data_IF_933547496687
#
_entry.id   IF_933547496687
#
_cell.length_a   1.000
_cell.length_b   1.000
_cell.length_c   1.000
_cell.angle_alpha   90.00
_cell.angle_beta   90.00
_cell.angle_gamma   90.00
#
_symmetry.space_group_name_H-M   'P 1'
#
loop_
_entity.id
_entity.type
_entity.pdbx_description
1 polymer ?
#
# COMPACT_ATOMS: atom_id res chain seq x y z
N UNK A 1 2.19 -10.80 -6.39
CA UNK A 1 3.24 -10.98 -7.56
C UNK A 1 3.50 -9.27 -7.97
N UNK A 2 2.87 -9.04 -8.79
CA UNK A 2 3.23 -7.70 -9.36
C UNK A 2 3.18 -6.94 -8.26
N UNK A 3 2.33 -6.54 -7.41
CA UNK A 3 2.10 -5.71 -5.99
C UNK A 3 3.91 -5.59 -4.76
N UNK A 4 4.11 -7.42 -5.07
CA UNK A 4 5.35 -7.28 -4.56
C UNK A 4 6.15 -7.09 -4.91
N UNK A 5 6.17 -7.08 -6.64
CA UNK A 5 7.82 -6.66 -7.17
C UNK A 5 7.45 -5.39 -7.13
N UNK A 6 6.68 -4.67 -7.39
CA UNK A 6 6.20 -3.03 -7.15
C UNK A 6 7.01 -2.20 -5.94
N UNK A 7 6.40 -2.79 -4.61
CA UNK A 7 6.89 -2.93 -3.91
C UNK A 7 8.17 -3.11 -2.86
N UNK A 8 8.97 -3.53 -3.90
CA UNK A 8 10.61 -4.20 -3.44
C UNK A 8 10.92 -2.82 -2.90
N UNK A 9 11.49 -2.87 -2.11
CA UNK A 9 12.17 -1.84 -0.79
C UNK A 9 11.62 -0.78 -0.64
N UNK A 10 10.28 -0.56 -0.25
CA UNK A 10 9.18 0.02 -0.22
C UNK A 10 8.70 -0.58 1.09
N UNK A 11 8.34 0.19 2.25
CA UNK A 11 8.24 0.00 4.01
C UNK A 11 6.40 -0.31 3.61
N UNK A 12 6.33 0.66 3.15
CA UNK A 12 4.57 0.67 2.03
C UNK A 12 4.41 1.67 1.22
N UNK A 13 3.14 1.22 0.37
CA UNK A 13 3.06 1.99 -0.97
C UNK A 13 1.45 1.25 -1.18
N UNK A 14 0.68 2.35 -1.60
CA UNK A 14 -0.62 1.68 -2.33
C UNK A 14 -0.41 1.80 -3.69
N UNK A 15 -0.90 0.24 -4.29
CA UNK A 15 -1.04 0.04 -5.76
C UNK A 15 -2.25 -0.12 -6.15
N UNK A 16 -2.62 0.97 -7.09
CA UNK A 16 -3.64 1.05 -7.60
C UNK A 16 -3.82 0.31 -9.11
N UNK A 17 -4.64 -0.37 -9.40
CA UNK A 17 -5.05 -0.61 -10.53
C UNK A 17 -5.99 -0.73 -11.41
N UNK A 18 -6.33 -0.87 -12.73
CA UNK A 18 -7.35 -0.53 -13.07
C UNK A 18 -7.54 -2.10 -14.17
N UNK A 19 -8.68 -2.64 -14.35
CA UNK A 19 -8.53 -3.68 -15.56
C UNK A 19 -9.66 -3.26 -16.72
N UNK A 20 -9.34 -3.87 -17.53
CA UNK A 20 -10.22 -3.28 -19.03
C UNK A 20 -10.07 -4.29 -20.02
N UNK A 21 -11.10 -5.04 -20.73
CA UNK A 21 -10.79 -6.34 -21.70
C UNK A 21 -10.43 -7.36 -21.05
N UNK A 22 -10.33 -7.66 -19.89
CA UNK A 22 -9.35 -8.78 -19.06
C UNK A 22 -8.08 -8.33 -18.94
N UNK A 23 -7.52 -7.51 -19.14
CA UNK A 23 -6.15 -6.99 -18.90
C UNK A 23 -5.84 -6.12 -17.92
N UNK A 24 -4.99 -6.22 -16.87
CA UNK A 24 -4.64 -5.61 -15.64
C UNK A 24 -3.99 -4.15 -16.18
N UNK A 25 -3.20 -3.74 -15.80
CA UNK A 25 -2.85 -2.27 -16.12
C UNK A 25 -2.44 -1.22 -14.74
N UNK A 26 -0.97 -1.04 -14.80
CA UNK A 26 -0.93 -0.22 -13.68
C UNK A 26 -1.33 1.07 -13.58
N UNK A 27 -2.12 1.75 -12.48
CA UNK A 27 -2.68 3.17 -12.71
C UNK A 27 -1.18 4.35 -11.74
N UNK A 28 -1.41 3.77 -10.60
CA UNK A 28 -0.58 5.00 -9.42
C UNK A 28 0.12 4.03 -8.29
N UNK A 29 1.13 4.84 -7.75
CA UNK A 29 1.61 4.50 -6.81
C UNK A 29 1.84 5.51 -5.79
N UNK A 30 0.89 4.98 -4.45
CA UNK A 30 0.76 6.05 -3.51
C UNK A 30 1.75 6.04 -2.17
N UNK A 31 2.36 6.58 -2.04
CA UNK A 31 3.22 6.43 -0.78
C UNK A 31 2.90 6.91 0.45
N UNK A 32 1.99 7.81 0.32
CA UNK A 32 1.54 8.59 1.51
C UNK A 32 0.03 8.72 1.28
N UNK A 33 -0.91 7.78 1.69
CA UNK A 33 -2.35 8.25 1.12
C UNK A 33 -2.81 8.60 2.29
N UNK A 34 -3.71 9.92 1.83
CA UNK A 34 -4.14 10.80 2.98
C UNK A 34 -3.03 11.54 3.47
N UNK A 35 -2.20 11.74 2.96
CA UNK A 35 -1.11 12.31 3.81
C UNK A 35 -0.55 11.62 5.01
N UNK A 36 -0.92 10.29 4.90
CA UNK A 36 -0.25 9.09 6.32
C UNK A 36 -1.39 9.33 7.22
N UNK A 37 -2.68 9.83 7.09
CA UNK A 37 -3.46 10.45 8.17
C UNK A 37 -4.94 9.60 7.76
N UNK A 38 -4.88 9.04 6.86
CA UNK A 38 -6.12 8.35 6.10
C UNK A 38 -6.30 6.89 6.93
N UNK A 39 -7.65 7.06 7.63
CA UNK A 39 -8.55 6.01 8.20
C UNK A 39 -8.88 4.93 7.65
N UNK A 40 -9.47 3.69 8.08
CA UNK A 40 -9.44 2.49 7.87
C UNK A 40 -10.40 2.19 8.23
N UNK A 41 -11.64 1.99 7.71
CA UNK A 41 -13.27 1.90 8.22
C UNK A 41 -13.49 0.66 8.15
N UNK A 42 -13.91 -0.56 8.51
CA UNK A 42 -13.46 -0.34 10.37
C UNK A 42 -12.20 -0.54 10.66
N UNK A 43 -12.15 -0.06 11.87
CA UNK A 43 -10.72 0.43 12.59
C UNK A 43 -10.07 -0.72 12.86
N UNK A 44 -10.06 -1.90 12.59
CA UNK A 44 -9.51 -3.50 12.92
C UNK A 44 -8.49 -3.43 11.81
N UNK A 45 -8.75 -2.55 10.41
CA UNK A 45 -8.23 -3.13 9.27
C UNK A 45 -6.66 -2.01 9.69
N UNK A 46 -6.79 -0.65 10.40
CA UNK A 46 -5.92 0.26 10.69
C UNK A 46 -4.60 -0.80 11.22
N UNK A 47 -5.58 -1.48 12.57
CA UNK A 47 -4.30 -1.86 13.15
C UNK A 47 -3.81 -3.66 12.64
N UNK A 48 -4.36 -4.03 11.61
CA UNK A 48 -3.79 -5.03 10.84
C UNK A 48 -2.88 -4.86 9.96
N UNK A 49 -3.07 -4.21 9.70
CA UNK A 49 -2.04 -3.50 8.13
C UNK A 49 -0.92 -2.85 8.48
N UNK A 50 -1.09 -1.93 10.18
CA UNK A 50 0.00 -1.29 10.90
C UNK A 50 0.70 -2.18 10.99
N UNK A 51 0.50 -3.49 11.60
CA UNK A 51 1.40 -4.50 12.33
C UNK A 51 1.81 -5.62 11.21
N UNK A 52 1.87 -5.24 10.09
CA UNK A 52 2.65 -5.76 9.33
C UNK A 52 4.25 -4.96 8.81
N UNK A 53 4.03 -3.59 9.23
CA UNK A 53 4.71 -2.63 8.94
C UNK A 53 5.93 -2.69 10.04
N UNK A 54 7.42 -2.58 9.25
CA UNK A 54 8.43 -2.69 10.41
C UNK A 54 9.14 -1.42 10.04
N UNK A 55 8.95 -0.83 10.88
CA UNK A 55 9.41 1.11 10.54
C UNK A 55 11.43 0.48 10.74
N UNK A 56 12.06 1.69 10.07
CA UNK A 56 13.27 1.37 10.50
C UNK A 56 13.76 2.17 12.18
N UNK A 57 14.31 1.48 12.27
CA UNK A 57 15.33 2.01 13.82
C UNK A 57 15.81 3.23 13.92
N UNK A 58 15.80 3.70 14.50
CA UNK A 58 16.27 5.24 14.49
C UNK A 58 17.81 4.82 14.49
N UNK A 59 18.43 6.25 13.70
CA UNK A 59 20.05 5.95 13.69
C UNK A 59 20.87 6.77 14.66
#
# INVERSE_FOLDING_TARGET
KISELLSKDIIFVRVDFYETNGRLYFGELTFFPGSGFEEFTPKHYDYLLGSWIRLPKDS
#
